data_IF_570824539651
#
_entry.id   IF_570824539651
#
_cell.length_a   1.000
_cell.length_b   1.000
_cell.length_c   1.000
_cell.angle_alpha   90.00
_cell.angle_beta   90.00
_cell.angle_gamma   90.00
#
_symmetry.space_group_name_H-M   'P 1'
#
loop_
_entity.id
_entity.type
_entity.pdbx_description
1 polymer ?
#
# COMPACT_ATOMS: atom_id res chain seq x y z
N UNK A 1 56.12 -44.20 -6.34
CA UNK A 1 55.29 -43.95 -5.45
C UNK A 1 55.66 -42.55 -4.53
N UNK A 2 54.76 -41.75 -4.38
CA UNK A 2 55.22 -40.96 -3.09
C UNK A 2 55.38 -41.35 -1.83
N UNK A 3 56.26 -40.83 -1.20
CA UNK A 3 56.60 -40.88 0.60
C UNK A 3 55.51 -40.55 1.69
N UNK A 4 55.15 -40.78 2.28
CA UNK A 4 54.22 -40.31 3.45
C UNK A 4 54.67 -38.75 3.49
N UNK A 5 55.92 -38.38 4.01
CA UNK A 5 55.81 -37.17 4.21
C UNK A 5 55.79 -36.38 2.76
N UNK A 6 55.64 -36.61 1.47
CA UNK A 6 55.32 -35.61 0.39
C UNK A 6 53.36 -36.16 0.30
N UNK A 7 52.94 -36.87 0.41
CA UNK A 7 51.98 -36.96 0.86
C UNK A 7 50.86 -35.97 1.67
N UNK A 8 51.38 -36.05 3.32
CA UNK A 8 51.52 -35.02 4.46
C UNK A 8 51.03 -33.60 3.83
N UNK A 9 52.31 -33.42 3.49
CA UNK A 9 52.62 -31.90 2.90
C UNK A 9 51.49 -31.25 1.71
N UNK A 10 51.46 -32.58 0.96
CA UNK A 10 50.47 -32.05 -0.20
C UNK A 10 49.02 -31.78 0.54
N UNK A 11 48.45 -32.48 1.55
CA UNK A 11 47.03 -32.18 2.08
C UNK A 11 47.34 -31.14 3.12
N UNK A 12 48.74 -30.69 3.69
CA UNK A 12 48.79 -29.71 4.39
C UNK A 12 48.26 -28.39 2.95
N UNK A 13 48.91 -28.01 2.53
CA UNK A 13 48.96 -27.37 1.32
C UNK A 13 47.29 -27.39 0.50
N UNK A 14 46.70 -28.08 0.72
CA UNK A 14 45.34 -28.12 -0.02
C UNK A 14 44.28 -27.54 1.07
N UNK A 15 44.76 -27.78 2.56
CA UNK A 15 43.82 -27.53 3.64
C UNK A 15 43.81 -26.05 3.86
N UNK A 16 45.21 -25.15 3.82
CA UNK A 16 45.98 -24.24 4.42
C UNK A 16 45.02 -23.48 2.89
N UNK A 17 44.72 -23.94 1.54
CA UNK A 17 44.31 -23.16 0.52
C UNK A 17 42.71 -23.17 0.46
N UNK A 18 41.86 -24.12 1.33
CA UNK A 18 41.07 -24.26 1.27
C UNK A 18 40.39 -23.42 2.58
N UNK A 19 41.40 -23.07 3.53
CA UNK A 19 40.93 -22.23 4.35
C UNK A 19 40.67 -20.73 4.25
N UNK A 20 42.29 -20.58 2.94
CA UNK A 20 41.87 -19.09 2.18
C UNK A 20 41.28 -18.71 1.83
N UNK A 21 40.82 -19.73 0.77
CA UNK A 21 39.16 -19.44 0.02
C UNK A 21 38.41 -19.56 0.44
N UNK A 22 37.70 -20.02 1.77
CA UNK A 22 36.58 -19.42 2.33
C UNK A 22 36.82 -18.55 2.82
N UNK A 23 38.02 -17.91 3.82
CA UNK A 23 37.77 -17.02 4.28
C UNK A 23 37.77 -15.64 3.33
N UNK A 24 38.22 -15.56 2.34
CA UNK A 24 38.14 -14.47 0.73
C UNK A 24 36.55 -14.70 0.46
N UNK A 25 35.93 -15.94 0.39
CA UNK A 25 34.28 -16.37 0.47
C UNK A 25 33.66 -14.80 1.60
N UNK A 26 33.71 -15.72 2.72
CA UNK A 26 33.15 -15.15 3.68
C UNK A 26 33.47 -13.42 3.76
N UNK A 27 34.95 -12.85 3.38
CA UNK A 27 35.23 -11.40 3.43
C UNK A 27 34.43 -10.78 2.20
N UNK A 28 33.83 -11.44 1.34
CA UNK A 28 33.38 -10.91 0.13
C UNK A 28 31.72 -10.88 0.34
N UNK A 29 30.92 -11.49 1.12
CA UNK A 29 29.66 -11.63 1.74
C UNK A 29 29.76 -10.99 2.58
N UNK A 30 30.56 -11.07 3.22
CA UNK A 30 30.21 -9.51 4.21
C UNK A 30 30.18 -7.88 3.99
N UNK A 31 31.37 -8.03 2.59
CA UNK A 31 31.08 -6.79 2.08
C UNK A 31 29.62 -6.08 1.08
N UNK A 32 29.12 -7.37 0.55
CA UNK A 32 28.16 -7.55 -0.14
C UNK A 32 26.93 -6.98 0.64
N UNK A 33 27.27 -7.85 1.88
CA UNK A 33 25.85 -7.54 2.57
C UNK A 33 25.27 -6.07 3.16
N UNK A 34 27.29 -5.40 3.63
CA UNK A 34 26.99 -4.10 4.17
C UNK A 34 26.58 -3.25 2.69
N UNK A 35 26.97 -3.66 1.49
CA UNK A 35 26.56 -2.49 0.36
C UNK A 35 24.68 -2.47 0.33
N UNK A 36 24.33 -3.97 0.14
CA UNK A 36 22.71 -4.42 0.56
C UNK A 36 21.61 -3.56 1.08
N UNK A 37 22.78 -3.69 2.20
CA UNK A 37 21.90 -2.92 3.63
C UNK A 37 21.82 -1.30 3.10
N UNK A 38 23.10 -0.76 2.66
CA UNK A 38 22.92 0.53 2.83
C UNK A 38 22.30 0.72 1.74
N UNK A 39 22.04 0.11 0.45
CA UNK A 39 21.42 0.19 -0.81
C UNK A 39 19.93 0.39 -0.17
N UNK A 40 19.62 -1.11 0.42
CA UNK A 40 18.08 -0.87 1.22
C UNK A 40 18.10 0.45 1.83
N UNK A 41 18.37 1.25 3.11
CA UNK A 41 18.16 2.15 3.74
C UNK A 41 18.16 3.25 2.94
N UNK A 42 19.25 3.30 2.12
CA UNK A 42 18.87 5.04 1.14
C UNK A 42 17.86 4.60 -0.25
N UNK A 43 17.48 3.68 -0.35
CA UNK A 43 15.96 3.81 -1.07
C UNK A 43 16.37 4.07 -2.52
N UNK A 44 17.39 4.48 -2.94
CA UNK A 44 17.90 4.66 -4.32
C UNK A 44 17.25 3.90 -5.45
N UNK A 45 17.28 2.55 -5.30
CA UNK A 45 16.57 1.82 -6.07
C UNK A 45 15.21 2.30 -6.25
N UNK A 46 14.49 2.13 -5.07
CA UNK A 46 12.85 2.32 -4.47
C UNK A 46 12.37 3.97 -5.55
N UNK A 47 13.53 5.27 -5.30
CA UNK A 47 13.04 6.22 -5.62
C UNK A 47 13.27 6.78 -7.22
N UNK A 48 14.50 5.35 -7.84
CA UNK A 48 14.60 5.34 -9.66
C UNK A 48 13.17 4.76 -10.15
N UNK A 49 12.69 3.85 -8.98
CA UNK A 49 11.58 3.09 -10.14
C UNK A 49 10.12 3.88 -10.02
N UNK A 50 10.21 4.89 -8.48
CA UNK A 50 9.26 5.92 -8.67
C UNK A 50 9.25 6.99 -9.59
N UNK A 51 10.54 7.41 -9.92
CA UNK A 51 10.71 8.54 -11.18
C UNK A 51 10.42 7.55 -12.00
N UNK A 52 10.78 6.44 -12.16
CA UNK A 52 10.22 5.84 -13.85
C UNK A 52 8.81 5.60 -14.36
N UNK A 53 7.99 5.36 -13.12
CA UNK A 53 6.80 5.12 -12.80
C UNK A 53 6.07 6.69 -13.27
N UNK A 54 6.64 7.57 -12.36
CA UNK A 54 6.02 9.45 -12.74
C UNK A 54 5.99 9.51 -13.75
N UNK A 55 4.78 9.55 -14.25
CA UNK A 55 4.73 10.24 -16.16
C UNK A 55 5.03 11.32 -16.30
N UNK A 56 5.57 11.76 -16.79
CA UNK A 56 6.13 12.96 -17.27
C UNK A 56 4.43 13.93 -17.47
N UNK A 57 4.23 15.14 -16.93
CA UNK A 57 3.49 15.82 -17.44
C UNK A 57 2.88 16.29 -18.80
N UNK A 58 2.47 15.67 -19.50
CA UNK A 58 1.98 15.76 -21.08
C UNK A 58 2.13 17.45 -21.22
N UNK A 59 3.14 17.81 -22.31
CA UNK A 59 3.07 19.25 -22.75
C UNK A 59 1.63 19.16 -23.44
N UNK A 60 1.01 20.33 -22.88
CA UNK A 60 -0.34 20.69 -23.34
C UNK A 60 -0.10 21.50 -24.78
N UNK A 61 0.04 21.03 -25.73
CA UNK A 61 0.28 21.83 -26.95
C UNK A 61 -1.18 22.62 -26.84
N UNK A 62 -0.34 24.02 -27.30
CA UNK A 62 -1.19 25.19 -27.56
C UNK A 62 -2.16 24.74 -28.63
N UNK A 63 -3.06 24.85 -29.00
CA UNK A 63 -4.34 24.87 -30.32
C UNK A 63 -3.61 26.14 -31.15
N UNK A 64 -3.00 25.94 -32.30
CA UNK A 64 -3.32 27.52 -33.55
C UNK A 64 -4.27 28.31 -33.62
N UNK A 65 -3.63 29.26 -33.00
CA UNK A 65 -4.83 30.41 -33.53
C UNK A 65 -5.08 30.38 -34.46
N UNK A 66 -6.46 30.43 -34.65
CA UNK A 66 -6.74 30.55 -36.15
C UNK A 66 -7.54 32.39 -36.09
N UNK A 67 -7.76 32.96 -37.02
CA UNK A 67 -8.09 34.67 -37.06
C UNK A 67 -9.43 34.56 -36.93
N UNK A 68 -10.04 34.80 -36.56
CA UNK A 68 -11.60 34.90 -36.85
C UNK A 68 -12.05 35.66 -38.74
N UNK A 69 -12.70 34.53 -38.71
CA UNK A 69 -13.32 34.76 -40.29
C UNK A 69 -15.12 35.06 -40.17
N UNK A 70 -14.80 36.48 -40.74
CA UNK A 70 -16.88 36.79 -41.20
C UNK A 70 -17.71 37.07 -39.91
N UNK A 71 -17.90 38.35 -39.48
CA UNK A 71 -19.01 38.88 -38.41
C UNK A 71 -20.58 38.54 -39.30
N UNK A 72 -20.70 37.19 -39.02
CA UNK A 72 -22.32 37.33 -39.09
C UNK A 72 -23.00 38.11 -37.73
N UNK A 73 -23.76 39.04 -38.53
CA UNK A 73 -24.57 40.20 -37.29
C UNK A 73 -25.24 39.33 -35.91
N UNK A 74 -24.50 39.96 -35.08
CA UNK A 74 -25.23 39.19 -34.04
C UNK A 74 -26.70 39.18 -33.91
N UNK A 75 -27.63 37.87 -33.70
CA UNK A 75 -28.68 37.95 -33.34
C UNK A 75 -28.81 37.45 -31.81
N UNK A 76 -29.39 37.93 -31.02
CA UNK A 76 -30.15 37.03 -29.62
C UNK A 76 -30.61 36.03 -29.86
N UNK A 77 -29.86 35.23 -29.56
CA UNK A 77 -30.47 33.57 -29.36
C UNK A 77 -31.07 33.50 -28.16
N UNK A 78 -32.19 33.17 -27.73
CA UNK A 78 -32.96 33.18 -26.04
C UNK A 78 -33.37 31.80 -26.47
N UNK A 79 -32.44 31.46 -25.56
CA UNK A 79 -32.84 29.43 -25.60
C UNK A 79 -33.38 29.66 -24.25
N UNK A 80 -34.40 28.99 -24.26
CA UNK A 80 -35.12 28.99 -22.54
C UNK A 80 -34.50 27.42 -22.23
N UNK A 81 -33.89 27.68 -21.50
CA UNK A 81 -33.13 26.09 -20.29
C UNK A 81 -34.14 25.95 -19.59
N UNK A 82 -34.29 24.79 -20.26
CA UNK A 82 -34.86 23.35 -19.61
C UNK A 82 -34.46 22.74 -18.57
N UNK A 83 -34.04 23.01 -17.44
CA UNK A 83 -33.24 22.07 -16.15
C UNK A 83 -33.54 20.84 -16.46
N UNK A 84 -32.89 20.08 -16.84
CA UNK A 84 -33.32 18.48 -16.03
C UNK A 84 -33.94 18.38 -14.89
N UNK A 85 -35.06 17.34 -14.98
CA UNK A 85 -35.72 17.31 -13.77
C UNK A 85 -34.57 16.42 -13.06
N UNK A 86 -34.90 17.72 -11.48
CA UNK A 86 -34.24 17.10 -10.12
C UNK A 86 -34.04 15.82 -9.92
N UNK A 87 -32.83 15.28 -10.26
CA UNK A 87 -33.11 13.97 -9.82
C UNK A 87 -33.47 13.71 -8.61
N UNK A 88 -34.31 12.60 -8.11
CA UNK A 88 -34.86 12.57 -7.25
C UNK A 88 -34.30 11.54 -6.23
N UNK A 89 -32.77 11.86 -5.61
CA UNK A 89 -32.16 10.44 -5.52
C UNK A 89 -30.91 11.02 -5.52
N UNK A 90 -30.79 12.46 -4.83
CA UNK A 90 -29.13 12.74 -4.49
C UNK A 90 -28.69 11.61 -3.57
N UNK A 91 -27.86 10.56 -3.69
CA UNK A 91 -27.48 9.37 -2.57
C UNK A 91 -26.61 9.76 -1.57
N UNK A 92 -26.46 10.82 -1.59
CA UNK A 92 -25.33 11.48 -0.27
C UNK A 92 -26.04 10.72 0.99
N UNK A 93 -25.66 11.27 1.69
CA UNK A 93 -24.95 10.97 3.66
C UNK A 93 -25.35 12.75 3.87
N UNK A 94 -26.14 12.80 4.47
CA UNK A 94 -26.35 14.12 4.91
C UNK A 94 -25.87 14.61 6.07
N UNK A 95 -24.31 15.86 6.09
CA UNK A 95 -23.83 16.27 6.79
C UNK A 95 -24.52 17.06 8.22
N UNK A 96 -24.01 16.88 9.44
CA UNK A 96 -23.39 16.33 10.31
C UNK A 96 -23.29 14.52 10.42
N UNK A 97 -22.93 13.94 10.46
CA UNK A 97 -22.61 12.09 11.21
C UNK A 97 -22.65 12.32 12.51
N UNK A 98 -23.11 12.14 13.14
CA UNK A 98 -23.45 12.23 14.48
C UNK A 98 -23.28 10.25 14.83
N UNK A 99 -22.24 10.12 15.59
CA UNK A 99 -21.92 8.75 16.15
C UNK A 99 -22.81 8.37 17.63
N UNK A 100 -23.69 7.35 17.20
CA UNK A 100 -24.74 7.37 18.21
C UNK A 100 -24.30 5.49 18.95
N UNK A 101 -23.60 4.65 18.32
CA UNK A 101 -22.95 3.32 18.88
C UNK A 101 -21.72 2.66 18.38
N UNK A 102 -20.78 2.58 19.03
CA UNK A 102 -19.44 2.08 18.78
C UNK A 102 -19.49 0.60 19.48
N UNK A 103 -19.88 -0.55 18.56
CA UNK A 103 -19.94 -2.46 18.82
C UNK A 103 -18.68 -2.79 18.27
N UNK A 104 -17.83 -3.52 19.65
CA UNK A 104 -16.69 -4.44 19.36
C UNK A 104 -16.93 -5.65 19.13
N UNK A 105 -15.74 -6.09 18.80
CA UNK A 105 -15.71 -7.90 18.73
C UNK A 105 -16.09 -8.27 20.08
N UNK A 106 -16.60 -9.62 20.08
CA UNK A 106 -17.00 -10.52 21.19
C UNK A 106 -15.73 -11.08 21.60
N UNK A 107 -14.52 -11.49 20.42
CA UNK A 107 -13.75 -12.12 20.83
C UNK A 107 -12.44 -11.08 21.03
N UNK A 108 -11.24 -10.74 21.64
CA UNK A 108 -10.62 -10.23 21.73
C UNK A 108 -9.42 -10.41 20.40
N UNK A 109 -8.45 -10.08 20.25
CA UNK A 109 -6.97 -10.13 19.02
C UNK A 109 -5.96 -9.63 20.17
N UNK A 110 -5.36 -11.11 20.21
CA UNK A 110 -4.18 -10.98 21.05
C UNK A 110 -2.95 -10.15 20.08
N UNK A 111 -2.25 -9.03 20.82
CA UNK A 111 -1.28 -8.68 20.14
C UNK A 111 0.06 -8.59 20.86
N UNK A 112 0.95 -9.50 20.57
CA UNK A 112 2.28 -9.73 21.29
C UNK A 112 3.06 -8.13 21.11
N UNK A 113 3.64 -8.17 21.76
CA UNK A 113 4.91 -7.12 22.07
C UNK A 113 5.98 -7.50 21.19
N UNK A 114 6.78 -6.35 21.24
CA UNK A 114 7.97 -7.00 20.24
C UNK A 114 9.22 -7.45 20.40
N UNK A 115 9.21 -7.93 21.95
CA UNK A 115 10.50 -8.82 22.67
C UNK A 115 9.45 -9.81 23.14
N UNK A 116 8.80 -10.44 22.60
CA UNK A 116 7.19 -11.63 23.26
C UNK A 116 7.43 -11.69 24.68
N UNK A 117 7.66 -10.49 25.71
CA UNK A 117 7.54 -10.25 26.87
C UNK A 117 6.19 -10.48 27.39
N UNK A 118 4.80 -10.65 26.34
CA UNK A 118 3.59 -10.71 26.68
C UNK A 118 2.88 -10.35 25.65
N UNK A 119 1.26 -10.10 26.05
CA UNK A 119 0.34 -10.14 25.17
C UNK A 119 -0.81 -9.57 25.66
N UNK A 120 -0.97 -8.24 24.80
CA UNK A 120 -2.30 -7.29 24.67
C UNK A 120 -3.76 -7.80 24.48
N UNK A 121 -4.39 -7.89 25.27
CA UNK A 121 -5.77 -8.67 24.55
C UNK A 121 -7.04 -6.92 24.03
N UNK A 122 -7.03 -6.76 22.78
CA UNK A 122 -7.13 -5.55 22.26
C UNK A 122 -8.70 -6.45 21.79
N UNK A 123 -10.01 -5.29 21.76
CA UNK A 123 -11.57 -5.56 20.95
C UNK A 123 -11.34 -4.72 20.05
N UNK A 124 -11.21 -5.47 18.97
CA UNK A 124 -11.86 -4.50 17.54
C UNK A 124 -12.90 -3.74 17.41
N UNK A 125 -13.05 -2.62 16.71
CA UNK A 125 -14.47 -1.97 16.76
C UNK A 125 -14.79 -3.24 15.35
N UNK A 126 -16.23 -3.72 15.33
CA UNK A 126 -16.88 -4.36 14.47
C UNK A 126 -17.65 -3.53 13.83
N UNK A 127 -18.49 -2.53 14.21
CA UNK A 127 -19.50 -2.19 13.82
C UNK A 127 -19.70 -0.31 14.17
N UNK A 128 -20.06 0.53 13.48
CA UNK A 128 -20.20 1.82 13.95
C UNK A 128 -21.87 2.18 13.41
N UNK A 129 -22.67 2.44 14.19
CA UNK A 129 -23.90 3.10 14.13
C UNK A 129 -24.04 4.53 14.22
N UNK A 130 -23.97 5.15 13.02
CA UNK A 130 -23.86 6.82 12.87
C UNK A 130 -25.62 6.82 12.47
N UNK A 131 -25.82 8.59 13.08
CA UNK A 131 -27.29 9.08 12.73
C UNK A 131 -26.90 10.52 11.43
N UNK A 132 -27.72 10.41 10.80
CA UNK A 132 -27.25 11.48 9.98
C UNK A 132 -28.10 13.18 10.82
N UNK A 133 -27.98 14.17 9.61
CA UNK A 133 -28.34 15.40 10.02
C UNK A 133 -30.25 15.47 9.59
N UNK A 134 -30.22 14.19 8.73
CA UNK A 134 -31.82 13.76 8.47
C UNK A 134 -32.62 12.83 9.21
N UNK A 135 -31.52 12.51 10.56
CA UNK A 135 -32.31 11.54 11.33
C UNK A 135 -32.07 9.69 10.67
N UNK A 136 -31.39 9.62 9.59
CA UNK A 136 -31.49 8.28 8.77
C UNK A 136 -29.71 7.46 9.64
N UNK A 137 -30.69 6.02 9.97
CA UNK A 137 -29.29 5.82 10.81
C UNK A 137 -27.99 4.97 9.34
N UNK A 138 -27.09 5.45 9.69
CA UNK A 138 -25.96 5.15 8.57
C UNK A 138 -25.40 3.86 9.85
N UNK A 139 -24.42 2.31 8.99
CA UNK A 139 -24.27 1.67 10.00
C UNK A 139 -23.12 1.76 8.94
N UNK A 140 -21.63 1.36 10.09
CA UNK A 140 -20.34 1.24 8.81
C UNK A 140 -20.01 0.01 9.68
N UNK A 141 -19.69 -0.93 8.66
CA UNK A 141 -19.45 -2.51 9.08
C UNK A 141 -17.71 -2.70 8.14
N UNK A 142 -17.45 -4.10 8.23
CA UNK A 142 -16.17 -4.53 7.65
C UNK A 142 -14.62 -4.06 8.54
N UNK A 143 -14.85 -3.54 9.97
CA UNK A 143 -13.57 -3.19 10.55
C UNK A 143 -13.09 -4.65 11.05
N UNK A 144 -13.68 -5.73 10.69
CA UNK A 144 -13.27 -6.91 10.94
C UNK A 144 -11.79 -7.40 10.42
N UNK A 145 -11.22 -7.81 11.01
CA UNK A 145 -9.86 -8.94 10.57
C UNK A 145 -10.18 -9.38 9.00
N UNK A 146 -9.05 -8.65 8.41
CA UNK A 146 -8.79 -9.43 7.25
C UNK A 146 -8.73 -10.76 7.22
N UNK A 147 -9.26 -11.41 5.86
CA UNK A 147 -8.81 -13.77 6.08
C UNK A 147 -7.33 -13.63 6.09
N UNK A 148 -7.10 -14.63 6.04
CA UNK A 148 -5.63 -15.21 6.18
C UNK A 148 -5.11 -14.74 4.50
N UNK A 149 -5.52 -14.05 3.66
CA UNK A 149 -5.14 -13.91 2.56
C UNK A 149 -5.13 -12.52 2.35
N UNK A 150 -5.56 -11.62 3.48
CA UNK A 150 -5.12 -9.95 3.40
C UNK A 150 -6.74 -9.52 3.00
N UNK A 151 -7.97 -10.29 2.51
CA UNK A 151 -8.97 -9.71 2.55
C UNK A 151 -10.14 -9.60 3.28
N UNK A 152 -10.91 -8.69 3.24
CA UNK A 152 -12.09 -8.15 4.32
C UNK A 152 -12.69 -9.28 4.12
N UNK A 153 -13.19 -10.03 5.68
CA UNK A 153 -13.89 -10.96 5.45
C UNK A 153 -15.15 -10.69 5.28
N UNK A 154 -16.23 -11.48 4.45
CA UNK A 154 -17.58 -11.74 4.12
C UNK A 154 -18.57 -11.46 5.43
N UNK A 155 -19.43 -10.21 5.22
CA UNK A 155 -20.51 -9.92 6.85
C UNK A 155 -21.09 -11.10 7.08
N UNK A 156 -20.80 -11.98 7.78
CA UNK A 156 -21.33 -12.93 8.23
C UNK A 156 -22.95 -12.80 8.19
N UNK A 157 -23.65 -13.40 7.23
CA UNK A 157 -25.55 -12.86 7.45
C UNK A 157 -26.00 -13.70 8.67
N UNK A 158 -26.44 -12.63 9.19
CA UNK A 158 -27.30 -12.81 10.53
C UNK A 158 -28.71 -14.23 10.51
N UNK A 159 -28.99 -14.41 8.90
CA UNK A 159 -29.85 -15.42 8.92
C UNK A 159 -29.23 -16.62 7.95
N UNK A 160 -28.54 -17.33 8.89
CA UNK A 160 -28.23 -18.63 8.60
C UNK A 160 -29.58 -19.51 8.52
#
# INVERSE_FOLDING_TARGET
MPTNEEIRRGIGKNNEAARRNIGKGNEAARRQIGRDMIELRTGKQQVQDINALVTQPRQQRSLPRHEPRGGLSGGVGVGTYTPPPASTGGGGIASPLTVQQIIYSEEPSYVATFDASGYFAVKKIARIVMVDAEGRQIIVEGFAALDENGNPKPPENPNG
#
